data_IF_792221859254
#
_entry.id   IF_792221859254
#
_cell.length_a   1.000
_cell.length_b   1.000
_cell.length_c   1.000
_cell.angle_alpha   90.00
_cell.angle_beta   90.00
_cell.angle_gamma   90.00
#
_symmetry.space_group_name_H-M   'P 1'
#
loop_
_entity.id
_entity.type
_entity.pdbx_description
1 polymer ?
#
# COMPACT_ATOMS: atom_id res chain seq x y z
N UNK A 1 6.69 -4.24 -1.34
CA UNK A 1 5.69 -4.00 -0.14
C UNK A 1 4.61 -3.74 -0.88
N UNK A 2 3.79 -4.03 -0.15
CA UNK A 2 2.11 -3.75 -0.97
C UNK A 2 1.30 -3.46 0.37
N UNK A 3 0.42 -2.23 0.28
CA UNK A 3 -0.16 -1.22 0.69
C UNK A 3 -1.73 -1.64 0.19
N UNK A 4 -2.12 -2.46 0.66
CA UNK A 4 -3.85 -2.82 0.64
C UNK A 4 -4.76 -1.57 1.35
N UNK A 5 -6.05 -1.32 0.29
CA UNK A 5 -6.80 -0.59 1.42
C UNK A 5 -8.13 -1.37 0.81
N UNK A 6 -8.81 -0.03 1.58
CA UNK A 6 -10.52 -1.01 1.95
C UNK A 6 -11.30 -0.01 1.04
N UNK A 7 -10.93 1.27 0.33
CA UNK A 7 -11.86 2.04 -0.92
C UNK A 7 -10.56 2.78 -1.92
N UNK A 8 -11.09 2.33 -2.84
CA UNK A 8 -10.51 2.84 -3.79
C UNK A 8 -9.80 4.43 -3.91
N UNK A 9 -10.93 5.48 -3.28
CA UNK A 9 -10.39 6.77 -2.87
C UNK A 9 -9.13 6.59 -2.50
N UNK A 10 -8.98 6.08 -1.16
CA UNK A 10 -7.81 5.82 0.00
C UNK A 10 -6.56 5.61 -1.32
N UNK A 11 -6.55 4.66 -2.04
CA UNK A 11 -5.61 3.93 -2.62
C UNK A 11 -5.32 5.46 -3.65
N UNK A 12 -5.82 5.74 -4.81
CA UNK A 12 -5.79 6.87 -5.49
C UNK A 12 -5.13 7.70 -4.18
N UNK A 13 -5.71 8.17 -3.18
CA UNK A 13 -5.13 9.76 -2.86
C UNK A 13 -4.02 9.02 -1.93
N UNK A 14 -3.17 7.83 -1.51
CA UNK A 14 -1.75 7.49 -1.03
C UNK A 14 -1.01 7.33 -1.96
N UNK A 15 -1.54 7.00 -3.60
CA UNK A 15 -0.78 7.11 -4.54
C UNK A 15 -0.31 8.56 -4.68
N UNK A 16 -1.25 9.70 -4.57
CA UNK A 16 -0.88 11.22 -4.52
C UNK A 16 0.10 11.77 -3.85
N UNK A 17 0.10 10.90 -2.57
CA UNK A 17 0.63 11.04 -1.64
C UNK A 17 2.34 10.44 -1.64
N UNK A 18 2.48 9.52 -2.53
CA UNK A 18 3.62 8.59 -2.37
C UNK A 18 4.39 9.20 -3.21
N UNK A 19 4.14 9.85 -4.55
CA UNK A 19 4.48 10.54 -5.94
C UNK A 19 5.45 11.47 -5.36
N UNK A 20 4.18 12.43 -4.77
CA UNK A 20 4.75 13.70 -4.54
C UNK A 20 5.76 13.41 -3.57
N UNK A 21 6.91 12.77 -2.18
CA UNK A 21 6.82 12.15 -1.82
C UNK A 21 8.44 11.47 -2.67
N UNK A 22 8.13 11.66 -4.03
CA UNK A 22 9.26 11.11 -4.50
C UNK A 22 9.88 9.40 -4.46
N UNK A 23 8.38 8.54 -4.09
CA UNK A 23 8.44 7.22 -3.52
C UNK A 23 7.89 6.53 -5.35
N UNK A 24 9.41 5.87 -5.71
CA UNK A 24 8.64 5.11 -6.80
C UNK A 24 7.44 3.75 -6.31
N UNK A 25 6.63 3.83 -6.99
CA UNK A 25 5.11 3.20 -6.67
C UNK A 25 4.64 2.41 -7.73
N UNK A 26 3.58 1.38 -7.73
CA UNK A 26 2.86 1.08 -8.80
C UNK A 26 1.35 0.60 -8.03
N UNK A 27 0.92 0.93 -8.77
CA UNK A 27 -1.26 0.13 -8.56
C UNK A 27 -1.09 -0.71 -9.54
N UNK A 28 -1.87 -1.76 -8.94
CA UNK A 28 -2.04 -3.36 -9.48
C UNK A 28 -3.07 -3.30 -8.44
N UNK A 29 -4.19 -4.35 -9.29
CA UNK A 29 -5.87 -4.94 -8.88
C UNK A 29 -4.65 -5.86 -7.05
N UNK A 30 -5.76 -5.59 -6.13
CA UNK A 30 -5.65 -6.59 -5.07
C UNK A 30 -5.41 -7.91 -5.47
N UNK A 31 -4.10 -8.57 -5.15
CA UNK A 31 -3.84 -9.74 -5.41
C UNK A 31 -5.13 -11.06 -4.20
N UNK A 32 -5.82 -12.11 -4.97
CA UNK A 32 -6.65 -12.42 -4.27
C UNK A 32 -6.80 -13.58 -3.26
N UNK A 33 -5.32 -13.64 -3.05
CA UNK A 33 -5.03 -13.88 -1.59
C UNK A 33 -4.74 -13.11 -0.48
N UNK A 34 -5.05 -11.51 -0.46
CA UNK A 34 -5.30 -10.19 0.18
C UNK A 34 -7.22 -10.15 -0.12
N UNK A 35 -7.48 -10.90 0.96
CA UNK A 35 -8.75 -10.69 1.10
C UNK A 35 -8.95 -9.31 1.26
N UNK A 36 -9.21 -8.38 0.38
CA UNK A 36 -9.17 -6.70 0.65
C UNK A 36 -10.74 -6.76 0.42
N UNK A 37 -11.24 -5.55 1.05
CA UNK A 37 -12.92 -4.85 0.56
C UNK A 37 -12.37 -3.94 -0.61
N UNK A 38 -11.42 -3.94 -1.55
CA UNK A 38 -10.91 -2.88 -2.53
C UNK A 38 -10.55 -3.62 -3.49
N UNK A 39 -10.37 -3.38 -4.79
CA UNK A 39 -9.78 -3.68 -5.90
C UNK A 39 -8.86 -3.56 -6.33
N UNK A 40 -8.06 -1.93 -5.40
CA UNK A 40 -6.84 -1.82 -5.49
C UNK A 40 -5.67 -2.04 -4.53
N UNK A 41 -4.76 -2.00 -4.70
CA UNK A 41 -3.57 -2.12 -3.98
C UNK A 41 -1.87 -1.36 -4.66
N UNK A 42 -1.30 -0.87 -3.91
CA UNK A 42 0.21 -0.27 -4.06
C UNK A 42 1.55 -0.91 -3.68
N UNK A 43 2.19 -1.22 -4.44
CA UNK A 43 3.15 -1.80 -4.47
C UNK A 43 4.51 -0.82 -4.49
N UNK A 44 5.29 -0.68 -3.55
CA UNK A 44 6.60 0.16 -3.17
C UNK A 44 7.70 -0.39 -2.99
N UNK A 45 8.84 0.01 -2.78
CA UNK A 45 10.36 -0.73 -2.04
C UNK A 45 10.08 -0.90 -1.08
N UNK A 46 10.85 -2.09 -0.58
CA UNK A 46 10.93 -2.60 1.12
C UNK A 46 11.93 -1.43 1.61
N UNK A 47 12.89 -0.83 1.21
CA UNK A 47 13.62 0.51 1.54
C UNK A 47 12.52 1.44 1.97
N UNK A 48 11.42 1.76 1.69
CA UNK A 48 10.61 2.74 1.37
C UNK A 48 9.94 2.99 2.73
N UNK A 49 9.37 1.32 3.58
CA UNK A 49 8.61 1.24 4.45
C UNK A 49 8.39 1.67 5.49
N UNK A 50 9.79 2.77 6.18
CA UNK A 50 9.47 3.77 6.89
C UNK A 50 9.12 4.91 6.93
N UNK A 51 9.39 5.43 5.71
CA UNK A 51 9.11 6.47 4.83
C UNK A 51 7.56 6.63 4.43
N UNK A 52 7.38 5.65 3.87
CA UNK A 52 5.57 4.94 3.20
C UNK A 52 4.66 5.22 5.10
N UNK A 53 5.34 4.71 5.95
CA UNK A 53 4.62 4.39 7.46
C UNK A 53 4.56 5.75 7.69
N UNK A 54 5.46 6.62 8.26
CA UNK A 54 5.02 8.38 8.62
C UNK A 54 4.44 8.89 7.88
N UNK A 55 3.96 8.76 6.49
CA UNK A 55 3.36 9.62 5.34
C UNK A 55 2.04 9.08 5.69
N UNK A 56 1.66 7.84 5.57
CA UNK A 56 0.26 7.38 5.96
C UNK A 56 0.15 7.69 7.63
N UNK A 57 1.37 7.59 8.32
CA UNK A 57 0.77 8.09 10.09
C UNK A 57 -0.07 9.81 9.89
N UNK A 58 1.20 10.34 9.29
CA UNK A 58 0.96 12.06 9.33
C UNK A 58 -0.24 13.03 8.52
N UNK A 59 -0.50 11.72 7.46
CA UNK A 59 -1.74 12.17 6.35
C UNK A 59 -3.03 11.41 7.23
N UNK A 60 -2.97 11.01 7.78
CA UNK A 60 -4.16 9.74 8.39
C UNK A 60 -4.72 8.91 7.46
N UNK A 61 -4.12 8.32 6.50
CA UNK A 61 -4.62 7.45 5.70
C UNK A 61 -5.25 6.09 6.24
N UNK A 62 -6.33 5.58 6.02
CA UNK A 62 -6.73 4.54 6.34
C UNK A 62 -6.31 3.47 5.87
N UNK A 63 -5.55 2.69 6.08
CA UNK A 63 -5.20 1.33 4.82
C UNK A 63 -5.88 0.33 5.55
N UNK A 64 -6.03 -0.85 4.73
CA UNK A 64 -6.09 -2.07 5.50
C UNK A 64 -4.84 -2.75 6.41
N UNK A 65 -3.80 -2.27 5.54
CA UNK A 65 -2.76 -3.09 6.24
C UNK A 65 -1.51 -3.18 4.97
N UNK A 66 -0.44 -3.02 5.68
CA UNK A 66 1.24 -3.45 4.91
C UNK A 66 1.40 -4.66 4.80
N UNK A 67 1.67 -5.74 3.85
CA UNK A 67 1.77 -6.44 3.35
C UNK A 67 3.42 -7.10 2.87
N UNK A 68 4.02 -7.48 3.06
CA UNK A 68 5.33 -8.47 2.57
C UNK A 68 5.03 -9.99 1.63
N UNK A 69 5.66 -9.80 0.29
CA UNK A 69 5.19 -11.11 -0.76
C UNK A 69 6.29 -11.57 -0.19
N UNK A 70 5.79 -13.26 -0.01
CA UNK A 70 6.41 -14.15 0.34
C UNK A 70 6.49 -15.43 -0.65
N UNK A 71 7.04 -16.50 -0.93
CA UNK A 71 6.96 -17.71 -1.53
C UNK A 71 5.97 -18.19 -1.16
N UNK A 72 4.97 -18.13 -0.20
CA UNK A 72 3.58 -18.50 0.21
C UNK A 72 2.42 -17.68 -0.05
N UNK A 73 2.50 -16.33 -0.40
CA UNK A 73 2.09 -15.45 -0.54
C UNK A 73 2.06 -14.16 -0.17
N UNK A 74 1.30 -13.61 0.78
CA UNK A 74 1.18 -12.26 1.58
C UNK A 74 1.32 -12.16 3.14
N UNK A 75 2.11 -11.88 4.06
CA UNK A 75 2.58 -11.83 5.03
C UNK A 75 2.39 -10.47 5.48
N UNK A 76 1.74 -9.99 6.87
CA UNK A 76 1.62 -8.42 6.79
C UNK A 76 2.99 -8.08 7.54
N UNK A 77 3.04 -7.12 7.42
CA UNK A 77 4.54 -6.24 7.51
C UNK A 77 4.61 -4.82 8.70
#
# INVERSE_FOLDING_TARGET
MLIAFDSTQQALRTEMLLEYAEIEIDIRPTPKTITAGCALSIDFPGEELERVRAILEEQSVEIRGIFRETADGYEPA
#
